data_IF_359231435541
#
_entry.id   IF_359231435541
#
_cell.length_a   1.000
_cell.length_b   1.000
_cell.length_c   1.000
_cell.angle_alpha   90.00
_cell.angle_beta   90.00
_cell.angle_gamma   90.00
#
_symmetry.space_group_name_H-M   'P 1'
#
loop_
_entity.id
_entity.type
_entity.pdbx_description
1 polymer ?
#
# COMPACT_ATOMS: atom_id res chain seq x y z
N UNK A 1 -7.39 3.61 -8.89
CA UNK A 1 -9.11 3.80 -7.98
C UNK A 1 -8.90 4.07 -6.26
N UNK A 2 -7.71 3.67 -6.32
CA UNK A 2 -6.75 4.36 -4.67
C UNK A 2 -7.28 5.71 -4.55
N UNK A 3 -6.12 5.89 -5.66
CA UNK A 3 -5.70 7.40 -5.70
C UNK A 3 -6.59 8.47 -5.86
N UNK A 4 -7.76 7.97 -6.46
CA UNK A 4 -9.22 9.16 -6.88
C UNK A 4 -9.77 8.78 -5.40
N UNK A 5 -10.29 7.61 -4.61
CA UNK A 5 -10.67 7.78 -3.08
C UNK A 5 -10.13 8.60 -2.49
N UNK A 6 -8.62 8.93 -2.49
CA UNK A 6 -8.23 9.43 -1.85
C UNK A 6 -8.31 11.11 -1.84
N UNK A 7 -8.44 11.30 -3.04
CA UNK A 7 -8.83 13.05 -3.69
C UNK A 7 -9.83 12.81 -3.09
N UNK A 8 -10.85 12.00 -3.28
CA UNK A 8 -12.40 12.60 -3.01
C UNK A 8 -12.41 12.87 -1.39
N UNK A 9 -11.98 11.76 -0.40
CA UNK A 9 -12.04 11.79 1.02
C UNK A 9 -11.73 13.32 1.57
N UNK A 10 -10.18 13.47 0.50
CA UNK A 10 -9.58 14.76 1.09
C UNK A 10 -10.08 15.70 0.67
N UNK A 11 -10.63 15.83 -0.23
CA UNK A 11 -11.79 17.27 -0.26
C UNK A 11 -12.80 17.15 0.25
N UNK A 12 -13.47 16.30 0.69
CA UNK A 12 -14.92 16.01 1.90
C UNK A 12 -14.06 16.17 3.18
N UNK A 13 -12.78 15.71 4.08
CA UNK A 13 -12.48 15.24 5.28
C UNK A 13 -11.68 17.05 5.72
N UNK A 14 -10.65 16.67 4.60
CA UNK A 14 -9.87 17.92 4.56
C UNK A 14 -10.66 19.07 4.14
N UNK A 15 -11.14 19.05 3.43
CA UNK A 15 -11.28 20.78 3.10
C UNK A 15 -10.66 21.44 2.39
N UNK A 16 -9.04 20.05 1.23
CA UNK A 16 -8.31 20.78 0.13
C UNK A 16 -8.85 20.86 -0.83
N UNK A 17 -8.62 22.06 -1.39
CA UNK A 17 -8.71 22.31 -3.18
C UNK A 17 -7.57 22.01 -3.76
N UNK A 18 -7.50 21.33 -4.68
CA UNK A 18 -6.64 20.43 -5.32
C UNK A 18 -7.00 21.14 -7.27
N UNK A 19 -5.70 21.70 -7.16
CA UNK A 19 -5.55 22.40 -8.72
C UNK A 19 -5.14 21.84 -9.87
N UNK A 20 -5.60 22.05 -11.21
CA UNK A 20 -5.69 21.43 -12.47
C UNK A 20 -4.40 20.33 -12.97
N UNK A 21 -3.62 21.14 -12.28
CA UNK A 21 -2.00 20.47 -12.61
C UNK A 21 -1.85 19.28 -11.46
N UNK A 22 -2.44 18.89 -10.31
CA UNK A 22 -2.50 18.47 -9.14
C UNK A 22 -3.35 17.17 -9.65
N UNK A 23 -4.31 17.40 -10.42
CA UNK A 23 -5.21 16.64 -10.98
C UNK A 23 -4.69 15.34 -12.08
N UNK A 24 -4.11 16.59 -13.13
CA UNK A 24 -3.49 16.35 -14.41
C UNK A 24 -2.19 15.01 -13.77
N UNK A 25 -1.84 15.29 -12.92
CA UNK A 25 -0.65 14.69 -12.19
C UNK A 25 -0.95 13.17 -11.91
N UNK A 26 -1.67 13.16 -10.98
CA UNK A 26 -2.81 12.05 -10.70
C UNK A 26 -3.16 10.91 -11.53
N UNK A 27 -3.86 11.67 -12.63
CA UNK A 27 -4.39 10.93 -14.18
C UNK A 27 -3.28 10.28 -14.72
N UNK A 28 -2.20 11.23 -14.70
CA UNK A 28 -0.36 10.61 -15.48
C UNK A 28 0.02 9.84 -14.59
N UNK A 29 0.40 9.30 -13.18
CA UNK A 29 0.21 8.38 -12.63
C UNK A 29 -0.19 7.76 -12.48
N UNK A 30 -1.79 7.82 -12.92
CA UNK A 30 -2.84 6.17 -12.58
C UNK A 30 -2.59 5.86 -14.07
N UNK A 31 -2.55 6.61 -15.05
CA UNK A 31 -1.64 5.93 -16.97
C UNK A 31 -0.68 5.33 -16.71
N UNK A 32 0.34 5.71 -15.83
CA UNK A 32 1.77 5.19 -16.05
C UNK A 32 1.36 3.58 -15.55
N UNK A 33 1.10 3.60 -14.39
CA UNK A 33 1.03 2.54 -13.81
C UNK A 33 -0.15 1.38 -14.65
N UNK A 34 -0.92 1.76 -15.13
CA UNK A 34 -1.70 0.76 -15.71
C UNK A 34 -0.87 0.37 -17.32
N UNK A 35 -0.11 1.47 -17.67
CA UNK A 35 0.90 0.75 -18.74
C UNK A 35 1.64 -0.16 -18.43
N UNK A 36 2.16 0.53 -17.48
CA UNK A 36 3.71 -0.85 -16.68
C UNK A 36 3.10 -1.98 -16.38
N UNK A 37 1.66 -1.89 -16.00
CA UNK A 37 1.51 -3.37 -15.44
C UNK A 37 0.83 -3.75 -16.65
N UNK A 38 0.10 -3.34 -17.17
CA UNK A 38 -0.07 -4.13 -18.62
C UNK A 38 0.58 -4.94 -19.47
N UNK A 39 1.78 -3.59 -19.39
CA UNK A 39 2.99 -4.38 -20.42
C UNK A 39 3.57 -6.23 -20.30
N UNK A 40 3.41 -6.63 -18.71
CA UNK A 40 3.54 -7.75 -18.28
C UNK A 40 2.24 -8.89 -18.38
N UNK A 41 1.06 -8.38 -18.39
CA UNK A 41 0.49 -9.99 -18.63
C UNK A 41 0.31 -9.98 -20.40
N UNK A 42 1.13 -11.03 -20.55
CA UNK A 42 0.31 -12.32 -21.76
C UNK A 42 -0.78 -12.06 -21.80
N UNK A 43 -1.18 -12.42 -23.03
CA UNK A 43 -2.55 -13.16 -23.11
C UNK A 43 -4.03 -12.24 -22.13
N UNK A 44 -4.69 -11.53 -22.98
CA UNK A 44 -6.24 -11.02 -22.31
C UNK A 44 -7.04 -11.92 -21.52
N UNK A 45 -6.41 -12.44 -20.75
CA UNK A 45 -7.55 -13.87 -20.05
C UNK A 45 -7.82 -13.43 -18.62
N UNK A 46 -6.91 -12.14 -18.14
CA UNK A 46 -7.15 -12.17 -16.89
C UNK A 46 -8.24 -11.65 -16.51
N UNK A 47 -9.12 -10.70 -17.29
CA UNK A 47 -10.26 -9.99 -17.04
C UNK A 47 -11.81 -11.38 -17.75
N UNK A 48 -11.58 -12.15 -18.75
CA UNK A 48 -12.35 -13.03 -19.30
C UNK A 48 -13.38 -14.58 -18.86
N UNK A 49 -12.26 -14.35 -17.05
CA UNK A 49 -12.84 -15.46 -16.37
C UNK A 49 -13.13 -14.56 -14.97
N UNK A 50 -13.08 -13.66 -15.11
CA UNK A 50 -13.32 -12.97 -13.34
C UNK A 50 -14.56 -12.65 -13.04
N UNK A 51 -15.30 -13.20 -12.52
CA UNK A 51 -16.87 -12.63 -11.92
C UNK A 51 -16.60 -11.22 -11.25
N UNK A 52 -17.19 -10.17 -11.97
CA UNK A 52 -17.54 -8.73 -12.02
C UNK A 52 -17.10 -8.31 -10.38
N UNK A 53 -18.08 -9.35 -9.49
CA UNK A 53 -17.92 -9.22 -8.33
C UNK A 53 -16.78 -9.17 -7.47
N UNK A 54 -15.41 -9.79 -7.90
CA UNK A 54 -13.97 -9.22 -7.32
C UNK A 54 -13.60 -7.75 -7.72
N UNK A 55 -13.26 -8.00 -8.99
CA UNK A 55 -13.46 -6.00 -9.28
C UNK A 55 -13.81 -5.34 -8.59
N UNK A 56 -15.04 -5.50 -8.11
CA UNK A 56 -16.06 -4.43 -7.59
C UNK A 56 -15.62 -4.69 -5.86
N UNK A 57 -15.29 -5.62 -5.18
CA UNK A 57 -14.91 -6.22 -4.06
C UNK A 57 -13.58 -5.39 -3.56
N UNK A 58 -12.58 -5.57 -4.96
CA UNK A 58 -10.98 -5.07 -4.92
C UNK A 58 -11.91 -3.06 -4.61
N UNK A 59 -12.41 -2.97 -5.56
CA UNK A 59 -12.94 -1.80 -5.81
C UNK A 59 -13.31 -0.62 -3.74
N UNK A 60 -14.50 -1.69 -3.61
CA UNK A 60 -14.79 -0.90 -2.35
C UNK A 60 -13.53 -1.14 -1.12
N UNK A 61 -12.69 -2.46 -1.40
CA UNK A 61 -11.90 -2.18 -0.24
C UNK A 61 -11.22 -1.20 -0.05
N UNK A 62 -10.70 -0.69 -1.75
CA UNK A 62 -9.58 0.71 -1.75
C UNK A 62 -10.09 1.67 -1.28
N UNK A 63 -11.19 2.06 -1.18
CA UNK A 63 -12.13 2.85 -0.58
C UNK A 63 -11.86 3.07 1.08
N UNK A 64 -11.60 2.18 1.72
CA UNK A 64 -11.70 2.24 3.25
C UNK A 64 -10.18 2.46 3.49
N UNK A 65 -9.36 1.43 2.79
CA UNK A 65 -8.24 1.82 2.98
C UNK A 65 -7.44 3.40 2.39
N UNK A 66 -8.05 4.04 1.43
CA UNK A 66 -8.04 5.44 1.44
C UNK A 66 -8.49 6.52 1.96
N UNK A 67 -9.89 5.93 2.82
CA UNK A 67 -10.26 7.10 3.87
C UNK A 67 -8.99 6.59 5.21
N UNK A 68 -8.91 5.24 5.65
CA UNK A 68 -7.93 5.37 6.39
C UNK A 68 -6.90 6.40 6.55
N UNK A 69 -6.02 6.47 5.32
CA UNK A 69 -5.03 7.39 4.95
C UNK A 69 -5.63 8.29 5.49
N UNK A 70 -6.56 8.93 5.02
CA UNK A 70 -7.08 10.44 5.07
C UNK A 70 -7.13 10.77 6.49
N UNK A 71 -7.90 9.97 7.07
CA UNK A 71 -8.01 10.18 8.37
C UNK A 71 -6.72 9.74 9.27
N UNK A 72 -5.77 9.21 8.88
CA UNK A 72 -4.34 9.78 10.13
C UNK A 72 -4.01 11.06 9.30
N UNK A 73 -4.05 11.45 8.27
CA UNK A 73 -3.68 12.89 7.76
C UNK A 73 -4.44 13.96 8.74
N UNK A 74 -5.85 13.54 8.80
CA UNK A 74 -6.35 14.27 9.58
C UNK A 74 -6.18 14.39 11.26
N UNK A 75 -5.86 13.61 11.81
CA UNK A 75 -5.48 13.64 13.11
C UNK A 75 -4.00 14.13 13.17
N UNK A 76 -3.38 14.06 12.42
CA UNK A 76 -1.81 14.72 12.44
C UNK A 76 -2.32 16.09 12.33
N UNK A 77 -3.22 16.58 11.48
CA UNK A 77 -3.67 18.42 11.47
C UNK A 77 -4.13 18.82 12.56
N UNK A 78 -5.30 17.72 12.84
CA UNK A 78 -5.99 18.28 14.71
C UNK A 78 -5.13 18.25 15.55
N UNK A 79 -3.96 17.28 15.72
CA UNK A 79 -3.39 17.07 16.98
C UNK A 79 -2.40 18.07 16.61
N UNK A 80 -1.95 18.88 15.70
CA UNK A 80 -0.96 20.01 15.62
C UNK A 80 -1.87 21.01 16.10
N UNK A 81 -2.78 21.60 15.81
CA UNK A 81 -3.69 22.43 16.14
C UNK A 81 -4.09 22.71 17.66
N UNK A 82 -4.39 21.15 18.32
CA UNK A 82 -4.47 21.16 19.90
C UNK A 82 -3.37 21.14 20.49
N UNK A 83 -2.17 21.02 20.20
CA UNK A 83 -1.00 20.93 20.84
C UNK A 83 0.08 22.03 20.67
N UNK A 84 -0.87 23.13 19.99
CA UNK A 84 -0.65 24.69 19.96
C UNK A 84 1.43 24.45 18.83
N UNK A 85 1.02 23.75 17.54
CA UNK A 85 1.98 23.91 16.96
C UNK A 85 2.97 22.72 16.77
N UNK A 86 2.74 21.74 18.23
CA UNK A 86 3.85 20.96 18.36
C UNK A 86 3.51 19.81 17.64
N UNK A 87 4.39 18.79 16.68
CA UNK A 87 4.18 17.53 15.77
C UNK A 87 3.88 16.25 16.91
N UNK A 88 2.78 15.79 16.56
CA UNK A 88 2.03 14.73 17.08
C UNK A 88 3.42 13.42 17.11
N UNK A 89 3.80 12.42 17.70
CA UNK A 89 4.46 11.64 17.64
C UNK A 89 3.80 10.60 16.87
N UNK A 90 4.95 9.88 15.82
CA UNK A 90 4.39 8.98 14.51
C UNK A 90 4.20 7.40 15.47
N UNK A 91 4.94 7.49 16.54
CA UNK A 91 5.26 5.94 16.64
C UNK A 91 3.17 6.30 18.02
N UNK A 92 3.07 6.85 18.14
CA UNK A 92 1.64 6.85 19.18
C UNK A 92 0.70 6.51 17.74
N UNK A 93 0.84 7.28 17.16
CA UNK A 93 -0.27 6.90 15.49
C UNK A 93 -0.17 5.36 15.23
N UNK A 94 1.28 4.86 15.06
CA UNK A 94 1.41 3.62 14.16
C UNK A 94 1.19 2.39 15.38
N UNK A 95 1.50 2.68 16.75
CA UNK A 95 0.96 1.58 17.87
C UNK A 95 -0.57 1.49 17.88
N UNK A 96 -1.13 2.74 17.81
CA UNK A 96 -2.63 2.85 18.46
C UNK A 96 -3.26 1.97 16.69
N UNK A 97 -2.51 2.45 15.28
CA UNK A 97 -3.33 1.87 14.13
C UNK A 97 -2.83 0.45 14.19
N UNK A 98 -1.44 -0.13 14.66
CA UNK A 98 -1.20 -1.58 14.61
C UNK A 98 -2.24 -2.74 15.65
N UNK A 99 -2.31 -1.79 16.89
CA UNK A 99 -2.63 -2.35 17.84
C UNK A 99 -4.74 -2.32 17.86
N UNK A 100 -5.30 -1.58 17.28
CA UNK A 100 -6.62 -1.99 16.82
C UNK A 100 -6.67 -2.84 15.62
N UNK A 101 -5.51 -2.76 14.72
CA UNK A 101 -5.36 -3.72 13.82
C UNK A 101 -5.46 -5.39 14.26
N UNK A 102 -4.57 -5.50 14.98
CA UNK A 102 -4.69 -6.82 15.53
C UNK A 102 -5.66 -7.55 16.22
N UNK A 103 -6.04 -6.22 16.98
CA UNK A 103 -7.72 -7.03 17.55
C UNK A 103 -8.49 -7.07 16.45
N UNK A 104 -8.75 -6.57 15.61
CA UNK A 104 -10.14 -6.70 15.01
C UNK A 104 -9.71 -7.82 13.80
N UNK A 105 -8.46 -8.04 13.18
CA UNK A 105 -7.72 -9.33 13.03
C UNK A 105 -8.14 -10.48 13.66
N UNK A 106 -7.80 -9.70 15.18
CA UNK A 106 -8.08 -11.50 16.15
C UNK A 106 -9.61 -12.13 16.47
N UNK A 107 -10.46 -10.51 16.15
CA UNK A 107 -11.95 -11.00 16.11
C UNK A 107 -12.65 -11.37 15.41
N UNK A 108 -12.11 -11.12 13.99
CA UNK A 108 -12.31 -11.80 12.84
C UNK A 108 -11.89 -12.89 12.69
N UNK A 109 -10.59 -13.37 12.87
CA UNK A 109 -9.73 -14.23 12.36
C UNK A 109 -10.92 -15.88 12.07
N UNK A 110 -11.99 -16.04 13.30
CA UNK A 110 -12.65 -17.71 13.06
C UNK A 110 -13.51 -16.84 11.74
N UNK A 111 -13.68 -15.82 11.34
CA UNK A 111 -14.82 -15.96 10.18
C UNK A 111 -13.34 -15.78 9.13
N UNK A 112 -12.61 -15.14 9.21
CA UNK A 112 -11.33 -15.32 7.89
C UNK A 112 -10.76 -16.31 7.83
N UNK A 113 -10.71 -17.25 8.70
CA UNK A 113 -10.46 -18.75 8.63
C UNK A 113 -11.12 -19.96 8.13
N UNK A 114 -12.76 -19.38 7.72
CA UNK A 114 -13.53 -19.99 7.61
C UNK A 114 -13.89 -19.97 6.10
N UNK A 115 -13.52 -18.60 5.63
CA UNK A 115 -13.19 -17.94 4.07
C UNK A 115 -12.29 -18.58 3.61
N UNK A 116 -11.00 -18.75 4.42
CA UNK A 116 -10.08 -19.35 3.72
C UNK A 116 -10.27 -20.92 3.69
N UNK A 117 -11.44 -21.69 4.10
CA UNK A 117 -11.53 -23.27 4.11
C UNK A 117 -11.32 -23.88 5.10
N UNK A 118 -10.40 -22.92 6.23
CA UNK A 118 -10.25 -24.08 7.47
C UNK A 118 -11.54 -23.94 8.74
N UNK A 119 -11.60 -25.03 9.18
CA UNK A 119 -13.17 -25.11 10.14
C UNK A 119 -12.46 -24.79 11.26
N UNK A 120 -13.58 -24.00 11.81
CA UNK A 120 -12.95 -23.59 13.46
C UNK A 120 -12.66 -24.38 14.12
N UNK A 121 -13.10 -25.38 14.41
CA UNK A 121 -12.17 -26.46 15.17
C UNK A 121 -10.88 -26.89 15.01
N UNK A 122 -10.74 -26.38 13.66
CA UNK A 122 -8.91 -27.10 13.55
C UNK A 122 -7.99 -25.66 13.84
N UNK A 123 -8.62 -24.23 14.19
CA UNK A 123 -8.42 -23.18 14.26
C UNK A 123 -6.90 -23.26 15.27
N UNK A 124 -7.43 -22.99 16.37
CA UNK A 124 -6.10 -23.41 17.69
C UNK A 124 -5.23 -24.51 17.48
N UNK A 125 -5.37 -26.12 16.49
CA UNK A 125 -4.18 -26.79 16.36
C UNK A 125 -3.68 -25.99 15.02
N UNK A 126 -4.29 -25.83 13.78
CA UNK A 126 -3.58 -24.86 13.27
C UNK A 126 -2.52 -23.72 13.73
N UNK A 127 -3.28 -22.65 14.32
CA UNK A 127 -1.92 -21.70 15.23
C UNK A 127 -0.73 -22.33 15.78
N UNK A 128 -1.20 -23.22 16.61
CA UNK A 128 -0.15 -23.55 17.48
C UNK A 128 0.98 -24.23 15.74
N UNK A 129 0.72 -25.45 15.35
CA UNK A 129 1.43 -25.63 14.01
C UNK A 129 2.44 -24.37 13.19
N UNK A 130 1.49 -23.19 13.15
CA UNK A 130 2.10 -21.99 12.71
C UNK A 130 3.18 -21.55 13.75
N UNK A 131 2.80 -21.41 14.85
CA UNK A 131 3.51 -21.15 15.99
C UNK A 131 4.95 -22.19 16.45
N UNK A 132 4.53 -23.36 16.18
CA UNK A 132 5.97 -23.96 15.84
C UNK A 132 6.57 -24.06 15.11
N UNK A 133 6.18 -23.99 13.88
CA UNK A 133 6.82 -23.67 12.92
C UNK A 133 7.61 -22.40 12.57
N UNK A 134 7.22 -21.01 12.72
CA UNK A 134 7.91 -19.66 13.11
C UNK A 134 8.52 -20.32 14.22
N UNK A 135 8.39 -20.90 15.51
CA UNK A 135 9.88 -20.96 16.53
C UNK A 135 10.53 -21.49 15.82
N UNK A 136 10.68 -22.29 14.79
CA UNK A 136 11.39 -23.53 14.34
C UNK A 136 11.66 -24.95 15.74
N UNK A 137 10.55 -25.07 16.10
CA UNK A 137 10.11 -25.68 17.50
C UNK A 137 9.32 -26.90 16.79
N UNK A 138 10.31 -27.83 15.82
CA UNK A 138 9.31 -29.36 15.57
C UNK A 138 9.63 -29.76 14.27
N UNK A 139 10.52 -30.52 14.36
CA UNK A 139 11.02 -31.64 13.28
C UNK A 139 9.77 -32.16 12.11
N UNK A 140 8.25 -31.73 12.48
CA UNK A 140 7.59 -32.38 11.99
C UNK A 140 6.51 -31.76 10.61
N UNK A 141 7.13 -30.29 10.85
CA UNK A 141 6.34 -29.69 9.65
C UNK A 141 7.12 -29.21 8.46
N UNK A 142 6.58 -30.10 7.50
CA UNK A 142 7.87 -29.33 6.63
C UNK A 142 7.55 -27.79 5.70
N UNK A 143 8.49 -27.16 5.22
CA UNK A 143 7.95 -26.10 4.55
C UNK A 143 8.13 -24.94 5.66
N UNK A 144 9.32 -25.31 6.88
CA UNK A 144 9.50 -23.98 7.91
C UNK A 144 10.98 -23.67 7.74
N UNK A 145 11.62 -23.69 6.37
CA UNK A 145 12.46 -23.58 5.81
C UNK A 145 13.05 -21.67 6.04
N UNK A 146 13.92 -21.48 6.57
CA UNK A 146 14.39 -19.95 7.51
C UNK A 146 13.30 -19.46 8.06
N UNK A 147 11.84 -19.96 8.91
CA UNK A 147 12.17 -19.20 10.06
C UNK A 147 12.90 -19.52 11.24
N UNK A 148 13.13 -18.88 12.40
CA UNK A 148 11.74 -17.32 12.32
C UNK A 148 12.92 -16.54 11.94
N UNK A 149 13.75 -16.26 11.00
CA UNK A 149 14.66 -15.06 10.69
C UNK A 149 14.08 -14.31 9.17
N UNK A 150 13.39 -15.13 8.31
CA UNK A 150 12.70 -14.38 7.38
C UNK A 150 11.39 -13.56 7.66
N UNK A 151 10.84 -14.59 8.60
CA UNK A 151 9.53 -13.55 9.02
C UNK A 151 9.94 -12.81 9.96
N UNK A 152 10.66 -12.29 10.74
CA UNK A 152 11.39 -11.30 11.27
C UNK A 152 12.02 -10.32 10.63
N UNK A 153 12.45 -10.65 9.61
CA UNK A 153 12.90 -9.57 8.66
C UNK A 153 11.88 -9.00 7.96
N UNK A 154 10.85 -9.61 7.68
CA UNK A 154 9.96 -9.27 7.06
C UNK A 154 8.85 -8.31 7.52
N UNK A 155 9.15 -8.67 9.05
CA UNK A 155 8.14 -7.54 10.22
C UNK A 155 8.96 -6.61 10.56
N UNK A 156 10.27 -6.74 10.17
CA UNK A 156 10.96 -5.31 11.02
C UNK A 156 10.94 -4.76 9.67
N UNK A 157 11.22 -4.72 8.31
CA UNK A 157 10.74 -3.94 7.36
C UNK A 157 9.61 -3.48 6.96
N UNK A 158 8.50 -4.54 7.22
CA UNK A 158 6.99 -3.94 7.32
C UNK A 158 6.77 -2.57 8.53
N UNK A 159 7.22 -3.32 9.66
CA UNK A 159 7.24 -1.47 10.84
C UNK A 159 7.88 -0.56 10.46
N UNK A 160 9.11 -0.56 9.77
CA UNK A 160 10.21 0.47 9.14
C UNK A 160 8.99 1.07 7.99
N UNK A 161 8.83 0.35 7.36
CA UNK A 161 8.00 0.99 6.17
C UNK A 161 6.85 1.92 6.45
N UNK A 162 5.74 1.19 7.63
CA UNK A 162 4.58 1.93 7.87
C UNK A 162 5.27 3.24 8.26
N UNK A 163 6.79 3.49 8.92
CA UNK A 163 6.66 4.25 10.40
C UNK A 163 7.39 5.40 9.10
N UNK A 164 7.70 4.89 7.99
CA UNK A 164 8.59 6.06 7.13
C UNK A 164 7.32 6.61 6.23
N UNK A 165 6.58 6.04 5.99
CA UNK A 165 5.15 6.21 5.11
C UNK A 165 4.31 7.08 6.43
N UNK A 166 3.84 7.18 7.42
CA UNK A 166 3.80 8.12 8.45
C UNK A 166 4.45 8.99 8.10
N UNK A 167 5.65 9.07 8.51
CA UNK A 167 6.21 10.43 8.54
C UNK A 167 6.00 11.38 7.75
N UNK A 168 6.40 10.62 6.33
CA UNK A 168 6.02 11.44 4.85
C UNK A 168 4.49 11.63 4.83
N UNK A 169 3.22 11.26 5.55
CA UNK A 169 2.23 12.01 5.50
C UNK A 169 2.05 12.99 6.64
N UNK A 170 2.93 13.01 7.58
CA UNK A 170 3.11 14.09 8.49
C UNK A 170 3.83 15.52 7.83
N UNK A 171 4.45 15.17 6.93
CA UNK A 171 5.81 16.53 6.59
C UNK A 171 4.79 16.69 5.41
N UNK A 172 3.62 16.23 4.61
CA UNK A 172 3.56 16.17 3.15
C UNK A 172 1.57 15.66 3.04
N UNK A 173 1.26 15.10 2.82
CA UNK A 173 -0.34 14.81 2.67
C UNK A 173 -0.43 12.99 2.39
N UNK A 174 -1.06 12.15 2.90
CA UNK A 174 -1.94 11.29 2.12
C UNK A 174 -1.46 11.09 0.82
N UNK A 175 -2.04 11.55 0.18
CA UNK A 175 -1.99 12.30 -1.50
C UNK A 175 -0.70 11.36 -1.65
N UNK A 176 0.12 12.72 -1.32
CA UNK A 176 1.86 12.83 -2.28
C UNK A 176 2.50 11.23 -1.31
N UNK A 177 2.43 10.86 0.05
CA UNK A 177 2.67 9.58 0.53
C UNK A 177 2.24 8.60 -0.64
N UNK A 178 1.21 8.43 -0.89
CA UNK A 178 0.94 7.70 -1.95
C UNK A 178 1.16 7.53 -3.41
N UNK A 179 1.46 8.69 -3.46
CA UNK A 179 1.90 9.06 -4.99
C UNK A 179 3.57 8.66 -5.20
N UNK A 180 4.58 8.96 -4.13
CA UNK A 180 5.61 8.07 -3.51
C UNK A 180 5.98 6.71 -3.60
N UNK A 181 4.89 6.06 -2.90
CA UNK A 181 4.64 4.38 -2.85
C UNK A 181 4.35 4.49 -4.03
N UNK A 182 3.88 4.65 -5.20
CA UNK A 182 3.36 4.35 -6.25
C UNK A 182 4.84 3.93 -7.10
N UNK A 183 5.70 4.41 -7.05
CA UNK A 183 7.45 4.72 -7.47
C UNK A 183 7.78 3.34 -7.04
N UNK A 184 7.65 2.79 -5.86
CA UNK A 184 8.09 1.30 -5.29
C UNK A 184 7.66 0.75 -6.48
N UNK A 185 6.27 0.58 -7.02
CA UNK A 185 6.07 -0.68 -8.12
C UNK A 185 6.76 -0.93 -9.14
N UNK A 186 7.20 0.59 -10.32
CA UNK A 186 8.55 0.04 -11.14
C UNK A 186 9.94 0.00 -10.86
N UNK A 187 10.37 0.49 -9.48
CA UNK A 187 11.55 0.12 -8.91
C UNK A 187 11.85 -1.42 -8.21
N UNK A 188 10.69 -1.83 -8.11
CA UNK A 188 10.48 -3.52 -7.73
C UNK A 188 10.75 -4.18 -9.07
N UNK A 189 9.95 -3.84 -10.20
CA UNK A 189 9.76 -4.69 -11.76
C UNK A 189 11.46 -4.49 -11.98
N UNK A 190 12.47 -3.25 -11.58
CA UNK A 190 13.40 -2.80 -12.49
C UNK A 190 14.02 -3.64 -11.42
N UNK A 191 14.20 -4.05 -10.15
CA UNK A 191 14.99 -4.66 -9.28
C UNK A 191 15.11 -6.76 -9.77
N UNK A 192 14.06 -6.77 -9.91
CA UNK A 192 13.24 -8.24 -10.52
C UNK A 192 14.40 -8.66 -11.82
N UNK A 193 14.68 -7.59 -12.25
CA UNK A 193 14.98 -7.45 -13.65
C UNK A 193 16.94 -7.83 -13.80
N UNK A 194 17.02 -7.73 -12.34
CA UNK A 194 18.54 -7.75 -11.67
C UNK A 194 18.88 -9.26 -11.40
N UNK A 195 20.29 -10.40 -12.11
CA UNK A 195 20.36 -11.95 -11.80
C UNK A 195 20.21 -11.31 -9.89
N UNK A 196 19.03 -12.20 -9.00
CA UNK A 196 18.95 -11.83 -7.89
C UNK A 196 19.43 -13.54 -7.82
N UNK A 197 20.20 -13.89 -6.75
CA UNK A 197 20.80 -15.30 -6.19
C UNK A 197 19.00 -16.03 -5.89
N UNK A 198 19.11 -17.00 -6.40
CA UNK A 198 17.75 -17.85 -6.48
C UNK A 198 16.41 -17.75 -6.82
N UNK A 199 16.65 -16.53 -8.01
CA UNK A 199 15.41 -16.47 -8.76
C UNK A 199 15.59 -17.05 -10.14
N UNK A 200 15.32 -17.19 -11.56
CA UNK A 200 15.42 -17.67 -12.61
C UNK A 200 15.58 -16.88 -13.77
N UNK A 201 16.36 -17.33 -14.85
CA UNK A 201 16.50 -15.88 -15.47
C UNK A 201 16.24 -14.50 -15.74
N UNK A 202 16.94 -13.18 -15.44
CA UNK A 202 16.37 -12.09 -15.85
C UNK A 202 15.66 -11.88 -17.40
N UNK A 203 14.46 -11.56 -16.95
CA UNK A 203 13.45 -11.23 -18.18
C UNK A 203 13.84 -10.17 -18.90
N UNK A 204 13.94 -9.67 -19.85
CA UNK A 204 14.07 -8.67 -20.39
C UNK A 204 12.87 -7.62 -20.52
N UNK A 205 13.18 -6.40 -20.14
CA UNK A 205 11.93 -5.43 -20.06
C UNK A 205 11.23 -5.47 -21.02
N UNK A 206 9.77 -5.17 -21.06
CA UNK A 206 8.90 -4.66 -21.95
C UNK A 206 9.13 -2.96 -22.53
N UNK A 207 9.46 -2.67 -23.80
CA UNK A 207 9.63 -1.35 -23.89
C UNK A 207 8.21 -0.33 -23.56
N UNK A 208 7.09 -1.40 -23.43
CA UNK A 208 6.02 -0.60 -23.04
C UNK A 208 5.96 -0.25 -21.36
N UNK A 209 6.62 -1.11 -20.43
CA UNK A 209 7.05 -0.61 -19.17
C UNK A 209 8.08 0.32 -18.81
N UNK A 210 8.48 0.64 -19.44
CA UNK A 210 9.92 1.96 -19.65
C UNK A 210 9.00 3.37 -19.92
N UNK A 211 8.22 3.16 -20.79
CA UNK A 211 7.33 3.77 -21.28
C UNK A 211 6.39 4.40 -20.03
N UNK A 212 5.90 3.39 -19.62
CA UNK A 212 4.52 3.41 -18.56
C UNK A 212 5.31 4.23 -17.16
N UNK A 213 6.89 3.79 -16.72
CA UNK A 213 7.51 4.29 -15.96
C UNK A 213 7.84 5.67 -15.70
N UNK A 214 8.58 6.13 -17.05
CA UNK A 214 8.84 7.44 -17.51
C UNK A 214 7.32 8.18 -17.89
N UNK A 215 5.93 8.11 -17.98
CA UNK A 215 4.89 8.62 -17.78
C UNK A 215 4.92 9.24 -16.08
N UNK A 216 4.53 8.24 -15.42
CA UNK A 216 4.63 7.64 -14.48
C UNK A 216 5.46 8.60 -13.38
N UNK A 217 6.38 8.69 -13.64
CA UNK A 217 7.32 9.31 -13.24
C UNK A 217 7.36 11.17 -13.77
N UNK A 218 7.00 11.48 -15.13
CA UNK A 218 6.49 13.09 -15.36
C UNK A 218 4.92 13.34 -14.83
N UNK A 219 4.21 12.28 -14.13
CA UNK A 219 3.08 12.42 -13.78
C UNK A 219 3.48 12.67 -11.70
N UNK A 220 4.44 12.34 -11.58
CA UNK A 220 5.27 13.13 -9.94
C UNK A 220 5.69 14.75 -10.67
N UNK A 221 6.23 14.69 -11.21
CA UNK A 221 6.66 15.96 -11.47
C UNK A 221 5.96 17.11 -11.60
N UNK A 222 4.75 16.84 -12.59
CA UNK A 222 3.69 17.59 -12.90
C UNK A 222 2.34 18.05 -11.14
N UNK A 223 2.70 16.82 -10.24
CA UNK A 223 1.80 16.68 -9.44
C UNK A 223 2.74 18.17 -8.32
N UNK A 224 3.92 17.89 -8.39
CA UNK A 224 4.90 18.53 -7.83
C UNK A 224 5.11 20.36 -8.43
N UNK A 225 4.86 20.24 -9.98
CA UNK A 225 5.45 21.86 -9.96
C UNK A 225 4.75 22.94 -9.42
N UNK A 226 5.34 23.42 -8.46
CA UNK A 226 4.10 24.55 -7.28
C UNK A 226 3.73 25.86 -8.36
N UNK A 227 2.49 25.55 -8.36
CA UNK A 227 1.29 26.90 -8.53
C UNK A 227 1.73 28.11 -8.29
N UNK A 228 2.75 28.91 -8.99
CA UNK A 228 2.51 30.31 -8.78
C UNK A 228 1.05 30.39 -8.06
N UNK A 229 1.48 31.19 -6.82
CA UNK A 229 -0.28 31.63 -6.41
C UNK A 229 -0.62 32.42 -7.25
N UNK A 230 -1.68 32.77 -7.90
CA UNK A 230 -2.70 33.96 -7.74
C UNK A 230 -2.62 34.58 -6.96
N UNK A 231 -1.69 36.26 -7.16
CA UNK A 231 -1.92 37.32 -5.91
C UNK A 231 -3.44 37.51 -6.05
N UNK A 232 -3.72 37.58 -4.93
CA UNK A 232 -5.06 37.90 -4.00
C UNK A 232 -5.22 39.41 -4.53
N UNK A 233 -5.99 39.58 -5.22
CA UNK A 233 -6.98 40.96 -6.32
C UNK A 233 -7.80 41.23 -5.08
#
# INVERSE_FOLDING_TARGET
TFLVWQLIFSTLILGRKYSLNQIAGCLLVAAGVVAAVASGSSDGQMLSNIAFVWPAMMLASTAFQAGASILKEFVFIDAAKRLKGKALDIFVVNSFGSGFQALFVLLFLPFLSSLKGIPFVELPSYLKSGAACFLNIGNQVTGCAGAPWLPLLFISTNVAFNISLLNLVQISSAVVSSLVTTLAVPLTIFILTLPLPYLPEATNLSPFFLIGSVILVLGLLVYYIPQRAKPTS
#
